data_IF_259547718991
#
_entry.id   IF_259547718991
#
_cell.length_a   1.000
_cell.length_b   1.000
_cell.length_c   1.000
_cell.angle_alpha   90.00
_cell.angle_beta   90.00
_cell.angle_gamma   90.00
#
_symmetry.space_group_name_H-M   'P 1'
#
loop_
_entity.id
_entity.type
_entity.pdbx_description
1 polymer ?
#
# COMPACT_ATOMS: atom_id res chain seq x y z
N UNK A 1 -21.06 10.24 -12.97
CA UNK A 1 -22.12 9.62 -12.32
C UNK A 1 -21.49 10.32 -10.47
N UNK A 2 -21.04 9.97 -9.81
CA UNK A 2 -20.83 10.41 -8.40
C UNK A 2 -21.23 11.78 -8.06
N UNK A 3 -21.14 13.08 -8.73
CA UNK A 3 -21.06 14.29 -8.66
C UNK A 3 -22.18 14.46 -9.16
N UNK A 4 -23.47 13.64 -9.25
CA UNK A 4 -24.87 13.66 -10.27
C UNK A 4 -25.58 13.34 -8.96
N UNK A 5 -25.40 12.40 -8.31
CA UNK A 5 -25.45 11.82 -6.67
C UNK A 5 -25.73 12.57 -6.11
N UNK A 6 -24.46 13.05 -5.67
CA UNK A 6 -24.53 14.99 -4.90
C UNK A 6 -25.02 15.75 -4.70
N UNK A 7 -25.52 15.89 -5.92
CA UNK A 7 -25.96 16.86 -6.80
C UNK A 7 -27.67 16.59 -6.18
N UNK A 8 -28.21 15.66 -6.57
CA UNK A 8 -29.33 15.00 -5.98
C UNK A 8 -29.63 15.17 -4.51
N UNK A 9 -28.85 15.14 -3.77
CA UNK A 9 -28.99 15.88 -1.98
C UNK A 9 -29.40 14.64 -1.46
N UNK A 10 -29.76 13.37 -1.69
CA UNK A 10 -30.59 11.98 -1.47
C UNK A 10 -30.25 12.04 0.63
N UNK A 11 -31.07 11.75 1.03
CA UNK A 11 -30.82 11.81 2.64
C UNK A 11 -30.02 10.06 2.83
N UNK A 12 -29.22 10.20 3.83
CA UNK A 12 -28.34 9.18 4.12
C UNK A 12 -28.87 8.77 5.08
N UNK A 13 -30.05 7.09 5.18
CA UNK A 13 -31.15 6.70 6.38
C UNK A 13 -30.11 5.75 7.16
N UNK A 14 -29.67 5.90 8.42
CA UNK A 14 -29.22 4.75 9.24
C UNK A 14 -30.12 3.88 9.83
N UNK A 15 -29.80 2.22 9.48
CA UNK A 15 -30.88 1.62 10.30
C UNK A 15 -29.94 0.41 10.74
N UNK A 16 -31.03 0.04 11.98
CA UNK A 16 -30.19 -1.10 12.96
C UNK A 16 -30.85 -2.08 12.38
N UNK A 17 -30.31 -3.24 11.93
CA UNK A 17 -30.88 -4.67 11.88
C UNK A 17 -30.44 -5.73 12.17
N UNK A 18 -31.07 -6.65 12.33
CA UNK A 18 -30.85 -8.35 12.73
C UNK A 18 -29.90 -8.46 11.54
N UNK A 19 -28.80 -9.58 11.98
CA UNK A 19 -27.55 -10.38 11.12
C UNK A 19 -28.18 -10.44 10.25
N UNK A 20 -29.68 -11.96 10.82
CA UNK A 20 -30.28 -12.67 9.79
C UNK A 20 -30.89 -12.07 8.72
N UNK A 21 -31.34 -10.63 9.02
CA UNK A 21 -31.85 -9.89 7.93
C UNK A 21 -30.50 -9.26 6.85
N UNK A 22 -29.81 -8.92 7.48
CA UNK A 22 -28.58 -8.15 6.55
C UNK A 22 -27.92 -9.24 6.24
N UNK A 23 -27.75 -10.45 6.44
CA UNK A 23 -26.88 -11.52 5.23
C UNK A 23 -27.72 -11.73 4.14
N UNK A 24 -29.25 -12.03 4.55
CA UNK A 24 -30.16 -12.07 3.68
C UNK A 24 -30.31 -11.22 2.43
N UNK A 25 -30.14 -9.86 3.15
CA UNK A 25 -30.30 -8.96 1.84
C UNK A 25 -29.20 -8.56 1.12
N UNK A 26 -27.91 -9.36 1.15
CA UNK A 26 -26.54 -9.41 1.01
C UNK A 26 -26.56 -10.36 -0.07
N UNK A 27 -27.35 -11.55 0.19
CA UNK A 27 -26.92 -12.90 -0.75
C UNK A 27 -28.17 -12.33 -1.54
N UNK A 28 -29.14 -11.86 -1.36
CA UNK A 28 -30.00 -11.63 -2.79
C UNK A 28 -29.83 -10.44 -3.67
N UNK A 29 -28.28 -9.97 -3.02
CA UNK A 29 -28.21 -8.79 -4.11
C UNK A 29 -26.31 -9.34 -4.68
N UNK A 30 -25.65 -10.24 -4.43
CA UNK A 30 -24.98 -11.07 -4.73
C UNK A 30 -23.90 -10.92 -3.92
N UNK A 31 -23.85 -10.15 -2.75
CA UNK A 31 -22.61 -9.28 -2.52
C UNK A 31 -22.22 -10.00 -1.53
N UNK A 32 -21.36 -11.44 -1.74
CA UNK A 32 -20.94 -12.58 -1.06
C UNK A 32 -19.58 -11.89 0.09
N UNK A 33 -18.94 -10.77 -0.33
CA UNK A 33 -17.73 -10.10 0.74
C UNK A 33 -18.47 -9.94 1.93
N UNK A 34 -19.75 -9.06 2.25
CA UNK A 34 -20.08 -8.35 2.57
C UNK A 34 -20.95 -9.64 3.94
N UNK A 35 -21.45 -11.04 3.84
CA UNK A 35 -21.91 -11.86 3.94
C UNK A 35 -20.70 -12.16 4.86
N UNK A 36 -19.16 -12.49 4.21
CA UNK A 36 -18.25 -12.70 4.75
C UNK A 36 -18.15 -11.58 6.18
N UNK A 37 -18.04 -10.64 5.77
CA UNK A 37 -17.60 -9.22 6.75
C UNK A 37 -18.31 -9.76 8.12
N UNK A 38 -20.06 -10.21 7.46
CA UNK A 38 -20.96 -9.85 8.95
C UNK A 38 -20.64 -11.30 9.71
N UNK A 39 -20.29 -12.48 9.23
CA UNK A 39 -20.16 -13.73 10.33
C UNK A 39 -18.77 -13.51 10.85
N UNK A 40 -17.99 -12.68 10.59
CA UNK A 40 -16.74 -12.73 11.34
C UNK A 40 -16.85 -11.69 12.63
N UNK A 41 -17.87 -10.44 11.92
CA UNK A 41 -18.16 -9.76 13.32
C UNK A 41 -19.15 -10.57 14.50
N UNK A 42 -18.50 -10.44 15.64
CA UNK A 42 -18.84 -11.16 16.67
C UNK A 42 -20.47 -10.94 17.03
N UNK A 43 -21.07 -11.90 17.03
CA UNK A 43 -22.76 -11.70 17.71
C UNK A 43 -23.40 -10.65 18.98
N UNK A 44 -22.08 -10.23 19.71
CA UNK A 44 -22.59 -9.15 20.31
C UNK A 44 -22.67 -7.74 19.88
N UNK A 45 -22.47 -7.53 19.09
CA UNK A 45 -21.84 -6.41 18.10
C UNK A 45 -23.47 -6.46 17.18
N UNK A 46 -23.99 -4.80 17.40
CA UNK A 46 -25.00 -4.30 16.35
C UNK A 46 -24.68 -3.99 15.29
N UNK A 47 -25.33 -4.37 14.61
CA UNK A 47 -24.74 -4.64 12.49
C UNK A 47 -26.20 -3.10 12.47
N UNK A 48 -25.42 -2.35 11.96
CA UNK A 48 -26.16 -0.86 11.12
C UNK A 48 -26.07 -1.23 9.55
N UNK A 49 -27.05 -0.58 8.77
CA UNK A 49 -26.76 -0.16 7.45
C UNK A 49 -26.90 1.19 7.19
N UNK A 50 -26.62 1.70 6.12
CA UNK A 50 -26.88 2.93 5.98
C UNK A 50 -27.53 3.15 4.35
N UNK A 51 -28.37 3.30 4.16
CA UNK A 51 -29.24 3.46 2.84
C UNK A 51 -28.79 4.86 2.63
N UNK A 52 -28.76 4.88 1.13
CA UNK A 52 -29.09 5.86 0.21
C UNK A 52 -29.72 5.86 -1.15
N UNK A 53 -31.00 6.40 -1.58
CA UNK A 53 -31.73 5.59 -2.44
C UNK A 53 -31.92 4.15 -2.56
N UNK A 54 -31.25 3.39 -3.85
CA UNK A 54 -31.40 2.32 -3.91
C UNK A 54 -30.26 1.64 -3.38
N UNK A 55 -29.10 2.42 -3.10
CA UNK A 55 -28.38 2.19 -2.52
C UNK A 55 -27.67 1.85 -0.76
N UNK A 56 -27.26 0.54 -0.44
CA UNK A 56 -27.51 0.10 0.83
C UNK A 56 -26.02 -0.43 1.22
N UNK A 57 -25.14 -0.25 1.86
CA UNK A 57 -23.96 -0.14 2.42
C UNK A 57 -23.79 -1.19 4.08
N UNK A 58 -22.99 -1.61 3.78
CA UNK A 58 -22.56 -2.32 5.08
C UNK A 58 -21.85 -1.32 6.47
N UNK A 59 -21.88 -0.59 7.15
CA UNK A 59 -20.72 0.25 8.13
C UNK A 59 -20.86 0.31 9.10
N UNK A 60 -19.97 0.64 10.11
CA UNK A 60 -19.86 1.38 11.29
C UNK A 60 -20.20 3.16 12.06
N UNK A 61 -20.14 3.95 10.35
CA UNK A 61 -20.38 5.29 10.59
C UNK A 61 -19.36 5.74 11.29
N UNK A 62 -19.98 6.86 11.93
CA UNK A 62 -21.24 8.06 11.07
C UNK A 62 -20.55 8.25 9.32
N UNK A 63 -21.63 8.69 9.10
CA UNK A 63 -22.01 8.98 7.74
C UNK A 63 -22.29 10.68 7.83
N UNK A 64 -22.25 11.10 6.66
CA UNK A 64 -22.50 12.66 6.78
C UNK A 64 -24.28 12.75 6.11
N UNK A 65 -25.05 13.34 6.46
CA UNK A 65 -26.66 13.49 6.64
C UNK A 65 -27.33 13.20 5.47
N UNK A 66 -26.66 13.74 3.92
CA UNK A 66 -27.06 13.72 3.08
C UNK A 66 -25.84 13.19 1.68
N UNK A 67 -25.93 13.13 1.18
CA UNK A 67 -25.10 13.54 -0.13
C UNK A 67 -24.86 14.47 -0.50
N UNK A 68 -25.73 15.85 -0.28
CA UNK A 68 -25.35 17.01 -0.85
C UNK A 68 -23.67 17.86 0.11
N UNK A 69 -23.41 16.69 1.46
CA UNK A 69 -22.42 17.58 1.83
C UNK A 69 -21.48 16.88 0.98
N UNK A 70 -21.15 16.11 0.09
CA UNK A 70 -19.90 15.22 -0.78
C UNK A 70 -19.72 16.47 -2.15
N UNK A 71 -19.91 17.17 -1.43
CA UNK A 71 -19.08 18.14 -2.96
C UNK A 71 -17.71 18.28 -3.56
N UNK A 72 -16.95 18.42 -2.90
CA UNK A 72 -15.50 18.50 -3.05
C UNK A 72 -14.56 17.17 -2.89
N UNK A 73 -14.66 16.08 -3.71
CA UNK A 73 -14.12 14.80 -3.95
C UNK A 73 -13.39 14.62 -4.74
N UNK A 74 -12.63 13.73 -5.36
CA UNK A 74 -11.59 13.56 -6.42
C UNK A 74 -11.11 11.95 -6.18
N UNK A 75 -11.31 11.30 -7.54
CA UNK A 75 -10.58 9.55 -7.46
C UNK A 75 -9.45 10.38 -7.88
N UNK A 76 -8.42 9.35 -7.17
CA UNK A 76 -7.50 9.34 -7.55
C UNK A 76 -6.29 8.33 -8.47
N UNK A 77 -6.20 7.27 -7.61
CA UNK A 77 -5.92 6.05 -8.72
C UNK A 77 -6.33 5.20 -8.23
N UNK A 78 -6.36 3.64 -9.49
CA UNK A 78 -6.54 2.40 -8.91
C UNK A 78 -5.56 1.32 -9.08
N UNK A 79 -5.71 0.70 -8.27
CA UNK A 79 -4.55 -0.07 -7.77
C UNK A 79 -5.41 -1.79 -7.73
N UNK A 80 -4.66 -2.82 -7.65
CA UNK A 80 -5.06 -3.92 -7.08
C UNK A 80 -4.68 -4.24 -5.64
N UNK A 81 -5.84 -4.67 -5.24
CA UNK A 81 -5.51 -5.63 -3.74
C UNK A 81 -6.05 -7.16 -3.39
N UNK A 82 -5.53 -7.47 -2.63
CA UNK A 82 -6.15 -9.09 -2.33
C UNK A 82 -6.96 -9.19 -1.30
N UNK A 83 -7.74 -10.05 -1.45
CA UNK A 83 -8.81 -9.99 -0.21
C UNK A 83 -8.33 -10.47 1.31
N UNK A 84 -8.90 -9.42 2.41
CA UNK A 84 -7.97 -9.93 3.71
C UNK A 84 -6.24 -9.43 3.97
N UNK A 85 -6.05 -9.04 2.40
CA UNK A 85 -4.20 -9.11 2.22
C UNK A 85 -3.92 -10.58 1.84
N UNK A 86 -4.51 -11.53 1.77
CA UNK A 86 -3.72 -12.80 1.34
C UNK A 86 -3.71 -12.89 -0.47
N UNK A 87 -2.47 -12.96 -0.49
CA UNK A 87 -2.02 -12.76 -2.06
C UNK A 87 -2.39 -14.33 -2.75
N UNK A 88 -2.98 -15.25 -1.96
CA UNK A 88 -3.30 -16.52 -2.26
C UNK A 88 -5.34 -16.05 -2.55
N UNK A 89 -5.84 -15.50 -2.08
CA UNK A 89 -7.40 -14.90 -2.71
C UNK A 89 -7.38 -14.39 -3.69
N UNK A 90 -8.55 -13.77 -4.35
CA UNK A 90 -8.80 -13.18 -5.23
C UNK A 90 -8.35 -11.79 -5.09
N UNK A 91 -7.72 -11.33 -6.05
CA UNK A 91 -7.39 -10.53 -6.58
C UNK A 91 -8.99 -8.99 -6.90
N UNK A 92 -8.78 -7.93 -6.03
CA UNK A 92 -9.80 -6.89 -6.22
C UNK A 92 -8.74 -5.62 -6.63
N UNK A 93 -10.02 -5.21 -7.42
CA UNK A 93 -9.64 -3.42 -7.73
C UNK A 93 -9.80 -2.39 -6.61
N UNK A 94 -8.85 -1.59 -6.12
CA UNK A 94 -9.14 -0.82 -5.08
C UNK A 94 -9.26 0.66 -5.98
N UNK A 95 -9.63 1.15 -5.97
CA UNK A 95 -10.43 2.69 -6.36
C UNK A 95 -9.62 3.18 -5.04
N UNK A 96 -9.13 4.56 -5.45
CA UNK A 96 -8.51 5.64 -4.12
C UNK A 96 -9.18 7.17 -4.43
N UNK A 97 -10.01 7.44 -3.76
CA UNK A 97 -10.18 8.79 -3.68
C UNK A 97 -9.93 9.85 -2.48
N UNK A 98 -10.05 10.99 -2.40
CA UNK A 98 -9.62 12.41 -1.82
C UNK A 98 -11.45 12.93 -1.54
N UNK A 99 -11.67 13.20 -0.28
CA UNK A 99 -13.17 14.01 0.09
C UNK A 99 -12.50 15.14 1.26
N UNK A 100 -13.16 16.45 0.76
CA UNK A 100 -12.78 17.68 1.69
C UNK A 100 -13.70 18.65 2.04
N UNK A 101 -13.82 19.33 2.90
CA UNK A 101 -14.93 20.23 2.91
C UNK A 101 -15.23 21.42 1.87
N UNK A 102 -14.15 22.07 1.57
CA UNK A 102 -14.25 22.84 0.98
C UNK A 102 -13.49 22.35 -0.39
N UNK A 103 -13.96 23.23 -1.78
CA UNK A 103 -13.21 23.45 -2.95
C UNK A 103 -11.53 23.86 -2.71
N UNK A 104 -11.75 24.77 -2.14
CA UNK A 104 -10.60 25.05 -2.06
C UNK A 104 -9.09 24.30 -1.27
N UNK A 105 -9.61 23.47 -0.10
CA UNK A 105 -9.03 22.48 0.62
C UNK A 105 -8.75 21.53 -0.50
N UNK A 106 -9.41 21.02 -1.24
CA UNK A 106 -9.11 19.92 -2.48
C UNK A 106 -7.97 20.39 -3.45
N UNK A 107 -8.41 21.51 -3.83
CA UNK A 107 -7.29 21.89 -4.81
C UNK A 107 -6.02 22.27 -4.31
N UNK A 108 -5.96 22.82 -2.81
CA UNK A 108 -4.67 22.76 -2.29
C UNK A 108 -4.12 21.43 -2.29
N UNK A 109 -4.41 20.53 -1.89
CA UNK A 109 -4.15 19.09 -1.57
C UNK A 109 -3.87 18.43 -2.83
N UNK A 110 -4.80 18.50 -3.92
CA UNK A 110 -4.04 17.97 -4.93
C UNK A 110 -2.97 18.77 -5.99
N UNK A 111 -2.71 19.85 -5.41
CA UNK A 111 -2.01 20.88 -5.90
C UNK A 111 0.09 20.11 -4.97
N UNK A 112 -0.26 20.15 -3.99
CA UNK A 112 0.70 19.56 -3.25
C UNK A 112 0.65 17.63 -3.45
N UNK A 113 -0.15 17.04 -4.33
CA UNK A 113 0.12 15.58 -4.67
C UNK A 113 0.73 15.67 -6.53
N UNK A 114 0.60 17.11 -6.58
CA UNK A 114 1.38 17.27 -7.80
C UNK A 114 2.68 17.41 -7.60
N UNK A 115 2.61 18.54 -6.32
CA UNK A 115 4.31 18.86 -5.93
C UNK A 115 5.06 17.55 -6.02
N UNK A 116 4.37 16.76 -4.99
CA UNK A 116 5.14 15.61 -3.97
C UNK A 116 5.78 14.32 -5.50
N UNK A 117 5.04 14.37 -6.34
CA UNK A 117 4.97 13.75 -7.85
C UNK A 117 6.40 14.06 -8.62
N UNK A 118 6.43 15.44 -9.04
CA UNK A 118 7.73 16.23 -9.12
C UNK A 118 9.28 15.78 -8.72
N UNK A 119 9.04 15.26 -7.75
CA UNK A 119 9.73 15.19 -6.55
C UNK A 119 10.38 13.32 -6.34
N UNK A 120 9.41 12.86 -6.89
CA UNK A 120 9.79 10.87 -7.17
C UNK A 120 10.92 10.90 -7.60
N UNK A 121 11.84 10.18 -6.71
CA UNK A 121 12.88 9.96 -7.17
C UNK A 121 13.00 8.92 -8.04
N UNK A 122 11.63 8.13 -8.60
CA UNK A 122 11.47 7.49 -9.45
C UNK A 122 11.70 8.01 -11.27
N UNK A 123 10.48 8.97 -10.94
CA UNK A 123 10.53 9.56 -12.03
C UNK A 123 11.68 10.64 -12.38
N UNK A 124 12.37 11.44 -11.37
CA UNK A 124 13.48 11.65 -11.20
C UNK A 124 14.94 10.78 -11.64
N UNK A 125 14.92 9.97 -11.53
CA UNK A 125 15.77 8.89 -12.04
C UNK A 125 15.41 7.97 -13.20
N UNK A 126 14.32 8.32 -14.10
CA UNK A 126 13.88 7.92 -15.38
C UNK A 126 14.30 9.88 -16.23
N UNK A 127 14.03 10.74 -15.98
CA UNK A 127 14.17 11.81 -16.64
C UNK A 127 15.78 12.13 -16.42
N UNK A 128 16.40 12.01 -15.59
CA UNK A 128 17.32 11.99 -15.69
C UNK A 128 19.17 11.22 -15.67
N UNK A 129 18.40 9.99 -16.38
CA UNK A 129 19.32 8.49 -16.67
C UNK A 129 19.78 8.13 -15.26
N UNK A 130 19.50 7.98 -13.98
CA UNK A 130 20.12 7.61 -13.25
C UNK A 130 20.34 6.37 -13.04
N UNK A 131 19.10 5.61 -12.85
CA UNK A 131 19.07 4.11 -13.27
C UNK A 131 17.70 3.42 -13.05
N UNK A 132 17.27 2.24 -13.73
CA UNK A 132 16.36 2.00 -14.04
C UNK A 132 16.35 0.38 -13.17
N UNK A 133 14.75 -0.09 -13.03
CA UNK A 133 15.17 -2.02 -12.75
C UNK A 133 14.23 -2.59 -13.94
N UNK A 134 14.69 -3.64 -13.66
CA UNK A 134 13.95 -4.55 -14.50
C UNK A 134 13.83 -6.45 -14.17
N UNK A 135 12.71 -6.95 -15.13
CA UNK A 135 12.26 -8.09 -14.41
C UNK A 135 13.08 -9.36 -14.05
N UNK A 136 14.07 -9.25 -14.96
CA UNK A 136 15.45 -10.40 -14.06
C UNK A 136 16.05 -9.88 -12.90
N UNK A 137 15.65 -9.03 -12.16
CA UNK A 137 16.74 -8.15 -10.88
C UNK A 137 15.61 -8.08 -10.63
N UNK A 138 14.66 -8.49 -9.86
CA UNK A 138 13.48 -7.87 -9.32
C UNK A 138 13.93 -6.74 -7.86
N UNK A 139 13.96 -6.03 -7.74
CA UNK A 139 14.37 -4.85 -6.47
C UNK A 139 15.98 -4.77 -6.23
N UNK A 140 16.73 -5.03 -7.52
CA UNK A 140 18.04 -4.80 -7.69
C UNK A 140 18.17 -3.48 -8.38
N UNK A 141 18.86 -2.70 -8.42
CA UNK A 141 19.18 -1.45 -9.64
C UNK A 141 19.90 -1.18 -10.29
N UNK A 142 19.91 -1.07 -11.43
CA UNK A 142 21.13 -0.71 -12.45
C UNK A 142 21.44 0.61 -12.47
N UNK A 143 22.22 0.87 -12.09
CA UNK A 143 22.93 2.24 -12.33
C UNK A 143 24.04 2.62 -13.72
N UNK A 144 23.52 3.64 -13.97
CA UNK A 144 23.89 4.35 -14.87
C UNK A 144 24.48 5.24 -14.39
N UNK A 145 25.63 5.77 -15.49
CA UNK A 145 27.00 6.40 -15.23
C UNK A 145 26.69 7.64 -14.29
N UNK A 146 25.66 8.50 -14.79
CA UNK A 146 25.19 9.40 -13.97
C UNK A 146 24.88 9.55 -12.69
N UNK A 147 24.04 8.15 -12.03
CA UNK A 147 23.53 8.01 -10.85
C UNK A 147 24.88 7.11 -10.34
N UNK A 148 25.72 6.20 -11.08
CA UNK A 148 26.66 5.76 -10.51
C UNK A 148 27.55 6.68 -9.85
N UNK A 149 28.05 7.49 -10.83
CA UNK A 149 29.02 9.20 -10.59
C UNK A 149 27.81 9.68 -8.87
N UNK A 150 26.47 9.58 -8.94
CA UNK A 150 26.03 10.26 -7.86
C UNK A 150 26.35 9.53 -6.46
N UNK A 151 26.53 8.36 -6.75
CA UNK A 151 26.27 7.10 -5.93
C UNK A 151 27.96 7.21 -5.03
N UNK A 152 28.95 6.93 -6.22
CA UNK A 152 30.31 7.40 -5.74
C UNK A 152 30.77 8.87 -4.74
N UNK A 153 29.66 9.61 -5.06
CA UNK A 153 30.26 10.94 -4.59
C UNK A 153 29.83 10.79 -3.11
N UNK A 154 28.76 9.87 -2.71
CA UNK A 154 28.20 10.04 -1.38
C UNK A 154 29.38 8.74 -0.76
N UNK A 155 29.11 7.83 -1.24
CA UNK A 155 30.70 6.64 -0.87
C UNK A 155 31.87 7.42 -0.38
N UNK A 156 32.51 7.92 -1.37
CA UNK A 156 33.76 8.70 -1.14
C UNK A 156 33.84 9.56 0.27
N UNK A 157 32.42 10.59 0.50
CA UNK A 157 32.11 11.35 1.87
C UNK A 157 32.26 10.52 2.46
N UNK A 158 31.14 9.62 2.87
CA UNK A 158 31.42 8.47 3.68
C UNK A 158 32.83 7.54 4.22
N UNK A 159 33.34 7.44 3.35
CA UNK A 159 34.64 6.62 3.81
C UNK A 159 35.37 7.62 3.96
N UNK A 160 35.68 8.61 3.45
CA UNK A 160 36.67 9.90 4.49
C UNK A 160 36.40 10.15 6.09
N UNK A 161 35.17 10.38 6.29
CA UNK A 161 34.62 10.58 7.70
C UNK A 161 34.75 9.34 8.49
N UNK A 162 34.47 8.30 7.82
CA UNK A 162 35.08 6.87 8.74
C UNK A 162 36.68 6.67 9.26
N UNK A 163 37.17 7.00 8.00
CA UNK A 163 38.65 7.29 8.21
C UNK A 163 39.26 8.42 9.20
N UNK A 164 38.71 9.32 9.14
CA UNK A 164 38.87 10.71 9.95
C UNK A 164 38.62 10.25 11.44
N UNK A 165 37.67 9.23 11.50
CA UNK A 165 37.07 8.81 13.02
C UNK A 165 37.47 7.29 13.19
N UNK A 166 39.24 7.20 12.48
CA UNK A 166 40.08 5.82 13.12
C UNK A 166 39.14 4.49 12.50
N UNK A 167 38.36 4.23 12.10
CA UNK A 167 37.43 3.32 11.95
C UNK A 167 38.61 2.65 10.56
N UNK A 168 38.72 1.17 10.33
CA UNK A 168 39.71 0.52 9.55
C UNK A 168 38.64 0.17 8.49
N UNK A 169 38.69 0.37 7.50
CA UNK A 169 37.64 -0.26 6.46
C UNK A 169 38.50 -1.78 5.89
N UNK A 170 37.34 -2.40 5.53
CA UNK A 170 37.58 -3.79 4.80
C UNK A 170 36.87 -4.04 4.33
N UNK A 171 37.11 -5.31 3.61
CA UNK A 171 36.49 -5.89 2.50
C UNK A 171 36.01 -7.58 2.66
N UNK A 172 35.03 -7.80 2.69
CA UNK A 172 34.41 -8.86 3.06
C UNK A 172 33.43 -10.07 1.84
N UNK A 173 33.10 -10.74 1.64
CA UNK A 173 32.76 -12.08 1.11
C UNK A 173 30.78 -11.56 1.30
N UNK A 174 30.25 -11.79 0.10
CA UNK A 174 28.83 -11.41 0.37
C UNK A 174 27.95 -12.65 0.60
N UNK A 175 28.57 -13.64 0.47
CA UNK A 175 27.93 -15.15 0.11
C UNK A 175 28.87 -16.11 1.55
N UNK A 176 28.00 -16.71 2.29
CA UNK A 176 28.98 -17.08 3.08
C UNK A 176 28.12 -18.45 4.07
N UNK A 177 29.30 -19.63 4.31
CA UNK A 177 28.94 -20.44 5.00
C UNK A 177 27.78 -20.99 5.40
N UNK A 178 26.84 -21.66 5.48
CA UNK A 178 25.03 -21.42 6.69
C UNK A 178 25.57 -21.45 8.17
N UNK A 179 26.39 -22.52 8.37
CA UNK A 179 27.36 -22.30 9.52
C UNK A 179 27.94 -20.83 10.55
N UNK A 180 27.98 -20.13 9.82
CA UNK A 180 28.13 -18.80 10.30
C UNK A 180 27.11 -17.89 10.57
N UNK A 181 25.70 -17.97 9.93
CA UNK A 181 24.21 -17.33 9.94
C UNK A 181 23.76 -18.07 11.38
N UNK A 182 24.24 -19.41 11.55
CA UNK A 182 23.17 -20.33 12.63
C UNK A 182 24.40 -19.75 13.87
N UNK A 183 25.59 -19.61 13.85
CA UNK A 183 26.45 -19.43 14.92
C UNK A 183 26.16 -18.25 15.51
N UNK A 184 25.52 -16.61 14.41
CA UNK A 184 25.34 -15.66 14.92
C UNK A 184 23.61 -15.49 15.35
N UNK A 185 22.93 -16.56 15.27
CA UNK A 185 21.33 -16.42 15.43
C UNK A 185 20.62 -15.71 14.24
N UNK A 186 21.47 -15.78 12.86
CA UNK A 186 20.20 -14.89 12.56
C UNK A 186 19.75 -15.61 11.28
N UNK A 187 19.96 -16.86 11.05
CA UNK A 187 19.63 -18.11 10.29
C UNK A 187 17.84 -18.24 11.21
N UNK A 188 17.91 -18.16 12.68
CA UNK A 188 16.46 -18.25 13.39
C UNK A 188 15.96 -17.08 13.00
N UNK A 189 15.93 -15.83 12.82
CA UNK A 189 15.29 -15.02 12.91
C UNK A 189 15.04 -14.64 11.44
N UNK A 190 15.93 -14.64 10.31
CA UNK A 190 16.16 -14.29 8.86
C UNK A 190 15.78 -14.79 8.19
N UNK A 191 16.29 -16.04 8.53
CA UNK A 191 16.01 -17.46 7.24
C UNK A 191 15.51 -16.77 6.35
N UNK A 192 14.00 -16.71 6.64
CA UNK A 192 12.84 -16.19 5.53
C UNK A 192 12.95 -15.28 4.73
N UNK A 193 14.31 -14.42 4.96
CA UNK A 193 14.52 -13.07 4.21
C UNK A 193 15.59 -13.14 3.29
N UNK A 194 16.47 -14.10 3.50
CA UNK A 194 17.47 -14.14 2.94
C UNK A 194 17.50 -15.07 1.93
N UNK A 195 18.33 -14.62 0.71
CA UNK A 195 18.45 -15.58 -0.46
C UNK A 195 19.90 -16.62 -0.28
N UNK A 196 19.25 -17.56 -0.44
CA UNK A 196 20.26 -18.66 -0.47
C UNK A 196 20.53 -19.70 -1.81
N UNK A 197 21.69 -20.21 -1.57
CA UNK A 197 22.17 -21.16 -2.73
C UNK A 197 22.77 -22.51 -2.49
N UNK A 198 23.10 -23.21 -3.24
CA UNK A 198 24.05 -24.74 -2.66
C UNK A 198 25.26 -24.58 -3.73
N UNK A 199 25.85 -25.11 -3.02
CA UNK A 199 27.39 -25.82 -4.12
C UNK A 199 27.92 -26.99 -3.14
N UNK A 200 28.41 -27.91 -3.85
CA UNK A 200 29.57 -29.28 -3.17
C UNK A 200 29.11 -29.34 -2.07
N UNK A 201 27.60 -29.61 -1.70
CA UNK A 201 26.99 -30.57 -0.44
C UNK A 201 27.38 -29.57 0.72
N UNK A 202 26.89 -27.62 0.07
CA UNK A 202 27.63 -27.05 1.07
C UNK A 202 26.33 -25.52 1.03
N UNK A 203 25.40 -25.43 1.61
CA UNK A 203 24.28 -24.20 1.84
C UNK A 203 25.02 -23.06 2.11
N UNK A 204 25.16 -22.12 1.17
CA UNK A 204 25.23 -20.66 1.67
C UNK A 204 24.23 -19.79 1.52
N UNK A 205 24.35 -18.40 2.40
CA UNK A 205 23.27 -17.39 2.30
C UNK A 205 23.96 -16.43 2.38
#
# INVERSE_FOLDING_TARGET
LMHAIAEENLPIVRQVVAREAAIRLFEQRGEHYKVEIINAIPATETLTLYRQGDFVDLCRGPHVPSTGFLQSFKLTKVAGAYWKGDSRKPMLSRIYGTAWATAADLTHYLQQLEEAEKRDHRRLAKLMDLFHFQDEAPGMVFWHEPGWTLYRVVENYIRSKLQGAGYQEVHTPLMLDRTLWERSGHAEKFATQMFTTASENREYA
#
